data_IF_031967913107
#
_entry.id   IF_031967913107
#
_cell.length_a   1.000
_cell.length_b   1.000
_cell.length_c   1.000
_cell.angle_alpha   90.00
_cell.angle_beta   90.00
_cell.angle_gamma   90.00
#
_symmetry.space_group_name_H-M   'P 1'
#
loop_
_entity.id
_entity.type
_entity.pdbx_description
1 polymer ?
#
# COMPACT_ATOMS: atom_id res chain seq x y z
N UNK A 1 -41.02 -59.44 -40.88
CA UNK A 1 -39.92 -60.26 -40.48
C UNK A 1 -38.60 -59.14 -40.01
N UNK A 2 -38.08 -59.32 -39.44
CA UNK A 2 -36.97 -59.44 -38.52
C UNK A 2 -36.89 -58.94 -37.04
N UNK A 3 -36.59 -60.44 -36.15
CA UNK A 3 -36.24 -59.91 -34.91
C UNK A 3 -35.13 -58.98 -34.47
N UNK A 4 -35.18 -57.88 -33.80
CA UNK A 4 -33.66 -57.88 -33.24
C UNK A 4 -34.06 -57.70 -31.40
N UNK A 5 -33.36 -59.22 -31.09
CA UNK A 5 -33.27 -59.44 -29.83
C UNK A 5 -32.25 -58.65 -28.89
N UNK A 6 -33.04 -57.65 -28.42
CA UNK A 6 -32.24 -57.35 -26.66
C UNK A 6 -31.61 -58.17 -26.03
N UNK A 7 -30.11 -58.31 -25.63
CA UNK A 7 -29.91 -58.72 -24.46
C UNK A 7 -29.84 -58.18 -23.89
N UNK A 8 -30.94 -58.60 -22.14
CA UNK A 8 -30.16 -57.90 -20.91
C UNK A 8 -29.33 -58.46 -20.07
N UNK A 9 -27.91 -57.51 -20.40
CA UNK A 9 -27.01 -57.79 -19.52
C UNK A 9 -27.14 -57.37 -18.13
N UNK A 10 -26.41 -58.94 -17.24
CA UNK A 10 -26.73 -59.36 -15.64
C UNK A 10 -26.10 -58.19 -14.93
N UNK A 11 -27.15 -57.83 -14.05
CA UNK A 11 -26.77 -57.05 -12.85
C UNK A 11 -25.87 -57.30 -12.43
N UNK A 12 -24.56 -57.26 -11.57
CA UNK A 12 -23.98 -57.92 -10.91
C UNK A 12 -24.18 -56.70 -9.71
N UNK A 13 -25.04 -57.14 -8.84
CA UNK A 13 -25.02 -56.96 -7.53
C UNK A 13 -23.60 -56.64 -6.96
N UNK A 14 -23.27 -55.52 -6.39
CA UNK A 14 -21.95 -55.00 -5.87
C UNK A 14 -22.71 -55.58 -4.44
N UNK A 15 -22.45 -56.19 -3.31
CA UNK A 15 -22.43 -56.11 -1.81
C UNK A 15 -21.01 -55.15 -1.43
N UNK A 16 -21.66 -53.80 -1.37
CA UNK A 16 -21.19 -52.88 -0.33
C UNK A 16 -20.93 -53.12 1.24
N UNK A 17 -19.43 -53.80 1.35
CA UNK A 17 -19.44 -53.82 2.45
C UNK A 17 -19.41 -52.26 3.48
N UNK A 18 -21.32 -52.69 4.30
CA UNK A 18 -21.33 -51.29 4.78
C UNK A 18 -20.24 -51.33 5.80
N UNK A 19 -19.55 -50.68 5.95
CA UNK A 19 -18.66 -50.53 7.29
C UNK A 19 -19.52 -49.31 8.01
N UNK A 20 -19.76 -49.55 9.02
CA UNK A 20 -20.46 -49.01 10.08
C UNK A 20 -18.98 -48.27 10.61
N UNK A 21 -19.00 -47.00 10.76
CA UNK A 21 -18.19 -46.58 11.55
C UNK A 21 -18.60 -46.63 12.70
N UNK A 22 -18.20 -46.78 13.57
CA UNK A 22 -19.08 -46.46 15.05
C UNK A 22 -17.89 -45.04 15.68
N UNK A 23 -18.78 -43.94 15.59
CA UNK A 23 -18.63 -42.72 16.07
C UNK A 23 -18.26 -42.64 17.38
N UNK A 24 -17.41 -43.05 18.02
CA UNK A 24 -17.17 -42.95 19.25
C UNK A 24 -18.09 -41.76 19.35
N UNK A 25 -18.97 -41.19 20.35
CA UNK A 25 -19.85 -40.26 20.70
C UNK A 25 -19.15 -39.56 21.75
N UNK A 26 -17.91 -39.53 22.20
CA UNK A 26 -16.56 -38.51 23.01
C UNK A 26 -15.86 -37.56 22.06
N UNK A 27 -15.96 -38.24 20.37
CA UNK A 27 -14.91 -37.31 19.54
C UNK A 27 -15.79 -36.47 18.84
N UNK A 28 -17.51 -36.54 19.14
CA UNK A 28 -18.34 -35.63 18.57
C UNK A 28 -18.13 -34.04 18.99
N UNK A 29 -17.44 -33.16 17.56
CA UNK A 29 -17.54 -32.02 18.80
C UNK A 29 -18.73 -31.47 18.88
N UNK A 30 -18.66 -30.74 20.52
CA UNK A 30 -20.64 -30.06 20.50
C UNK A 30 -20.39 -29.06 20.39
N UNK A 31 -21.75 -28.11 20.47
CA UNK A 31 -21.89 -26.58 20.39
C UNK A 31 -21.25 -25.96 21.27
N UNK A 32 -20.43 -26.78 22.63
CA UNK A 32 -19.97 -25.49 23.30
C UNK A 32 -18.54 -25.19 22.50
N UNK A 33 -17.87 -26.42 22.29
CA UNK A 33 -16.44 -26.44 21.82
C UNK A 33 -16.64 -25.25 21.09
N UNK A 34 -17.44 -25.06 20.36
CA UNK A 34 -17.71 -24.34 18.82
C UNK A 34 -17.90 -22.65 19.18
N UNK A 35 -18.29 -22.80 20.14
CA UNK A 35 -18.34 -21.34 21.09
C UNK A 35 -16.92 -21.16 21.81
N UNK A 36 -16.51 -21.97 22.51
CA UNK A 36 -14.78 -21.88 22.76
C UNK A 36 -14.28 -21.27 21.70
N UNK A 37 -13.89 -22.04 20.66
CA UNK A 37 -12.98 -21.99 19.71
C UNK A 37 -12.93 -20.49 18.84
N UNK A 38 -14.63 -20.45 18.54
CA UNK A 38 -15.32 -18.90 18.40
C UNK A 38 -14.32 -18.04 19.25
N UNK A 39 -15.18 -17.59 19.95
CA UNK A 39 -14.43 -17.37 21.36
C UNK A 39 -12.89 -17.23 21.49
N UNK A 40 -12.10 -17.78 21.58
CA UNK A 40 -10.89 -18.38 21.57
C UNK A 40 -10.06 -17.24 20.16
N UNK A 41 -10.55 -17.31 19.43
CA UNK A 41 -10.32 -16.61 17.72
C UNK A 41 -10.58 -15.14 18.14
N UNK A 42 -12.02 -14.53 18.54
CA UNK A 42 -11.88 -13.27 18.67
C UNK A 42 -11.22 -12.87 19.84
N UNK A 43 -10.90 -13.45 20.46
CA UNK A 43 -10.13 -12.54 21.76
C UNK A 43 -8.42 -12.56 20.92
N UNK A 44 -8.32 -13.60 20.45
CA UNK A 44 -6.84 -13.48 19.97
C UNK A 44 -6.32 -12.14 18.73
N UNK A 45 -7.67 -12.58 17.98
CA UNK A 45 -7.56 -11.27 16.77
C UNK A 45 -8.18 -10.30 16.26
N UNK A 46 -9.34 -10.26 17.26
CA UNK A 46 -10.29 -8.78 17.50
C UNK A 46 -11.26 -8.76 15.98
N UNK A 47 -12.06 -8.01 16.46
CA UNK A 47 -12.96 -7.89 15.35
C UNK A 47 -13.12 -7.26 13.65
N UNK A 48 -11.68 -6.61 13.92
CA UNK A 48 -11.44 -5.85 12.90
C UNK A 48 -9.91 -5.98 12.05
N UNK A 49 -9.46 -7.43 12.61
CA UNK A 49 -8.02 -7.80 11.78
C UNK A 49 -7.82 -7.56 10.29
N UNK A 50 -8.62 -7.59 9.93
CA UNK A 50 -8.87 -7.52 8.17
C UNK A 50 -8.63 -5.77 7.70
N UNK A 51 -8.99 -4.85 8.38
CA UNK A 51 -9.01 -3.74 8.27
C UNK A 51 -7.89 -3.39 8.48
N UNK A 52 -7.07 -3.38 10.16
CA UNK A 52 -5.47 -3.57 10.28
C UNK A 52 -4.77 -3.85 9.34
N UNK A 53 -4.64 -5.27 9.18
CA UNK A 53 -3.61 -5.86 8.46
C UNK A 53 -3.80 -5.32 6.85
N UNK A 54 -4.59 -5.18 6.54
CA UNK A 54 -4.52 -4.39 5.19
C UNK A 54 -4.33 -3.15 5.27
N UNK A 55 -4.76 -2.17 6.33
CA UNK A 55 -3.62 -1.02 6.06
C UNK A 55 -2.38 -0.86 6.37
N UNK A 56 -1.97 -1.94 7.50
CA UNK A 56 -0.60 -2.16 7.46
C UNK A 56 0.14 -2.88 6.42
N UNK A 57 -0.23 -3.57 5.28
CA UNK A 57 0.20 -3.83 4.51
C UNK A 57 0.40 -3.03 3.69
N UNK A 58 -0.53 -1.65 3.48
CA UNK A 58 -0.74 -0.58 2.51
C UNK A 58 0.44 -0.28 2.66
N UNK A 59 0.79 0.58 3.98
CA UNK A 59 2.05 1.97 4.64
C UNK A 59 3.07 0.80 4.67
N UNK A 60 3.53 -0.58 4.61
CA UNK A 60 4.20 -1.13 4.84
C UNK A 60 5.03 -1.52 3.63
N UNK A 61 4.13 -2.01 2.77
CA UNK A 61 4.96 -2.46 1.34
C UNK A 61 3.94 -2.02 -0.12
N UNK A 62 2.47 -1.54 0.03
CA UNK A 62 2.03 -1.45 -1.32
C UNK A 62 2.71 0.16 -1.51
N UNK A 63 3.11 1.15 -0.56
CA UNK A 63 2.85 1.91 -1.03
C UNK A 63 4.62 2.51 -1.63
N UNK A 64 5.66 1.34 -0.79
CA UNK A 64 7.49 1.54 -1.38
C UNK A 64 6.63 0.86 -3.03
N UNK A 65 6.42 -0.14 -3.06
CA UNK A 65 6.20 -0.90 -3.95
C UNK A 65 5.39 0.64 -5.19
N UNK A 66 4.41 1.12 -4.97
CA UNK A 66 4.16 2.07 -6.08
C UNK A 66 4.83 2.99 -6.32
N UNK A 67 5.60 3.06 -5.43
CA UNK A 67 7.12 4.57 -5.75
C UNK A 67 7.94 3.49 -7.04
N UNK A 68 8.22 2.53 -6.20
CA UNK A 68 9.43 1.93 -7.01
C UNK A 68 9.07 1.22 -8.57
N UNK A 69 7.91 1.41 -9.01
CA UNK A 69 7.14 0.87 -10.33
C UNK A 69 7.33 2.26 -10.79
N UNK A 70 7.47 3.34 -10.12
CA UNK A 70 7.70 4.95 -10.63
C UNK A 70 8.87 5.65 -11.09
N UNK A 71 10.09 4.47 -10.01
CA UNK A 71 10.61 4.99 -9.84
C UNK A 71 11.90 6.32 -10.72
N UNK A 72 12.23 6.23 -11.38
CA UNK A 72 12.89 6.63 -12.70
C UNK A 72 11.45 7.69 -13.67
N UNK A 73 11.38 8.72 -13.98
CA UNK A 73 10.99 9.28 -15.14
C UNK A 73 11.79 10.24 -15.76
N UNK A 74 11.65 10.11 -16.70
CA UNK A 74 12.44 10.64 -18.13
C UNK A 74 11.81 11.22 -19.12
N UNK A 75 11.67 12.62 -18.84
CA UNK A 75 11.05 13.56 -19.91
C UNK A 75 11.92 14.61 -21.09
N UNK A 76 11.73 14.38 -22.18
CA UNK A 76 12.81 14.73 -23.41
C UNK A 76 11.50 16.26 -23.97
N UNK A 77 12.23 17.18 -23.98
CA UNK A 77 12.08 18.20 -24.32
C UNK A 77 13.06 19.08 -25.82
N UNK A 78 12.48 19.33 -26.66
CA UNK A 78 12.99 20.50 -27.80
C UNK A 78 12.58 21.63 -27.40
N UNK A 79 13.82 22.49 -27.03
CA UNK A 79 13.22 24.06 -27.34
C UNK A 79 14.26 24.54 -28.45
N UNK A 80 13.89 25.48 -29.29
CA UNK A 80 13.68 26.30 -30.63
C UNK A 80 15.13 27.28 -29.72
N UNK A 81 16.45 27.33 -30.05
CA UNK A 81 17.38 28.06 -29.67
C UNK A 81 17.33 29.71 -30.33
N UNK A 82 18.36 30.05 -30.15
CA UNK A 82 18.28 31.33 -30.91
C UNK A 82 19.83 31.21 -31.58
N UNK A 83 19.56 31.34 -33.23
CA UNK A 83 19.37 30.85 -33.97
C UNK A 83 19.81 29.58 -34.95
N UNK A 84 18.14 28.95 -34.97
CA UNK A 84 17.69 27.88 -35.69
C UNK A 84 18.55 27.00 -35.14
N UNK A 85 18.75 26.28 -33.69
CA UNK A 85 19.90 25.32 -33.46
C UNK A 85 18.25 24.71 -32.48
N UNK A 86 18.46 23.47 -32.35
CA UNK A 86 17.63 22.64 -31.21
C UNK A 86 17.79 21.79 -30.20
N UNK A 87 17.80 22.80 -29.00
CA UNK A 87 18.34 22.69 -27.81
C UNK A 87 17.31 21.31 -27.30
N UNK A 88 17.93 20.09 -26.77
CA UNK A 88 17.00 19.39 -26.52
C UNK A 88 17.71 19.29 -24.40
N UNK A 89 16.37 19.52 -23.75
CA UNK A 89 16.59 19.32 -22.62
C UNK A 89 15.90 17.99 -22.09
N UNK A 90 16.11 17.21 -21.15
CA UNK A 90 16.50 15.74 -20.96
C UNK A 90 16.00 16.11 -19.55
N UNK A 91 15.17 15.60 -18.55
CA UNK A 91 14.97 15.92 -17.35
C UNK A 91 15.04 14.14 -17.03
N UNK A 92 15.85 13.61 -16.26
CA UNK A 92 16.03 12.95 -15.20
C UNK A 92 14.75 12.88 -13.76
N UNK A 93 13.95 12.12 -13.00
CA UNK A 93 13.17 12.64 -12.09
C UNK A 93 13.29 11.24 -11.24
N UNK A 94 14.24 10.85 -10.11
CA UNK A 94 14.05 9.44 -9.56
C UNK A 94 13.43 9.71 -8.21
N UNK A 95 12.51 9.16 -8.05
CA UNK A 95 12.26 8.40 -6.37
C UNK A 95 12.78 7.32 -5.67
N UNK A 96 13.03 7.14 -4.34
CA UNK A 96 13.45 6.20 -3.44
C UNK A 96 12.34 5.93 -2.43
N UNK A 97 12.92 6.03 -1.36
CA UNK A 97 12.13 5.32 -0.23
C UNK A 97 11.05 6.53 0.78
N UNK A 98 10.16 5.67 0.62
CA UNK A 98 8.98 6.61 1.68
C UNK A 98 9.22 6.52 2.59
N UNK A 99 9.12 7.64 3.29
CA UNK A 99 8.70 7.92 4.63
C UNK A 99 7.11 8.25 5.82
N UNK A 100 6.89 7.48 6.64
CA UNK A 100 5.57 7.92 6.92
C UNK A 100 6.17 8.54 8.53
N UNK A 101 5.62 9.24 9.06
CA UNK A 101 5.67 9.59 10.46
C UNK A 101 4.45 9.12 10.89
N UNK A 102 4.40 8.93 12.65
CA UNK A 102 3.63 9.08 13.62
C UNK A 102 2.79 10.33 13.31
N UNK A 103 1.17 10.28 13.86
CA UNK A 103 -0.08 11.22 13.90
C UNK A 103 0.95 12.65 14.67
N UNK A 104 1.04 13.76 14.43
CA UNK A 104 1.53 14.76 14.77
C UNK A 104 0.43 16.27 14.62
N UNK A 105 0.15 16.71 16.04
CA UNK A 105 -0.77 18.15 16.07
C UNK A 105 0.49 19.20 16.11
N UNK A 106 0.44 20.33 14.90
CA UNK A 106 1.37 21.06 15.13
C UNK A 106 0.67 22.76 15.62
N UNK A 107 1.44 23.22 16.47
CA UNK A 107 0.43 24.44 17.06
C UNK A 107 1.02 25.80 16.64
N UNK A 108 -0.06 26.39 16.19
CA UNK A 108 0.23 27.96 15.64
C UNK A 108 1.91 28.60 16.15
N UNK A 109 1.87 28.20 17.34
CA UNK A 109 3.75 28.65 18.08
C UNK A 109 4.58 27.69 17.63
N UNK A 110 4.71 27.16 16.54
CA UNK A 110 5.79 26.47 16.09
C UNK A 110 5.88 24.66 17.06
N UNK A 111 5.32 24.65 18.32
CA UNK A 111 5.61 23.08 19.08
C UNK A 111 4.85 22.09 18.16
N UNK A 112 4.86 20.96 18.60
CA UNK A 112 4.77 19.96 17.95
C UNK A 112 4.33 18.70 19.25
N UNK A 113 3.04 17.96 19.11
CA UNK A 113 3.05 17.37 20.22
C UNK A 113 2.65 15.47 19.35
N UNK A 114 2.48 15.07 19.97
CA UNK A 114 1.92 13.60 19.33
C UNK A 114 0.50 14.11 19.73
N UNK A 115 -0.53 13.44 18.50
CA UNK A 115 -2.10 13.55 18.18
C UNK A 115 -2.61 12.48 18.82
N UNK A 116 -3.23 12.56 19.55
CA UNK A 116 -4.30 11.40 19.95
C UNK A 116 -5.84 11.47 19.20
N UNK A 117 -6.30 10.60 19.01
CA UNK A 117 -7.64 10.51 18.65
C UNK A 117 -8.56 11.29 18.87
N UNK A 118 -8.76 10.98 20.22
CA UNK A 118 -9.59 12.08 21.24
C UNK A 118 -9.90 13.62 21.17
N UNK A 119 -8.25 14.05 21.29
CA UNK A 119 -7.97 15.22 20.41
C UNK A 119 -8.17 15.33 19.15
N UNK A 120 -7.93 14.99 18.29
CA UNK A 120 -8.47 14.77 16.56
C UNK A 120 -9.78 14.61 16.52
N UNK A 121 -10.77 14.20 17.18
CA UNK A 121 -12.35 14.12 17.69
C UNK A 121 -12.89 15.47 18.15
N UNK A 122 -12.34 15.99 19.59
CA UNK A 122 -12.74 17.16 19.85
C UNK A 122 -12.31 18.41 18.66
N UNK A 123 -11.13 18.75 18.52
CA UNK A 123 -10.57 19.34 17.50
C UNK A 123 -10.73 19.47 16.47
N UNK A 124 -11.69 18.96 15.98
CA UNK A 124 -12.10 18.30 14.28
C UNK A 124 -10.84 18.20 13.63
N UNK A 125 -9.51 17.54 14.07
CA UNK A 125 -8.56 17.50 13.28
C UNK A 125 -8.63 16.24 12.78
N UNK A 126 -7.85 15.77 10.93
CA UNK A 126 -7.50 14.93 10.48
C UNK A 126 -6.32 13.82 11.15
N UNK A 127 -6.59 12.73 11.68
CA UNK A 127 -5.72 12.34 12.72
C UNK A 127 -4.87 11.31 11.51
N UNK A 128 -3.90 12.09 11.44
CA UNK A 128 -2.80 11.91 9.98
C UNK A 128 -0.90 11.74 10.34
N UNK A 129 -0.19 10.80 9.69
CA UNK A 129 0.97 11.18 9.54
C UNK A 129 1.00 11.30 8.12
N UNK A 130 2.25 12.59 8.69
CA UNK A 130 3.05 12.90 7.29
C UNK A 130 3.97 11.84 6.60
N UNK A 131 3.34 11.73 5.47
CA UNK A 131 4.53 11.15 3.94
C UNK A 131 5.47 12.23 3.35
N UNK A 132 6.72 11.77 3.43
CA UNK A 132 7.56 12.21 2.81
C UNK A 132 8.48 11.05 1.71
N UNK A 133 8.53 11.35 0.43
CA UNK A 133 9.54 10.65 -0.47
C UNK A 133 10.60 11.06 -0.41
N UNK A 134 11.84 10.15 -0.79
CA UNK A 134 12.79 10.66 -1.44
C UNK A 134 12.83 10.77 -2.68
N UNK A 135 13.34 12.19 -3.28
CA UNK A 135 13.55 12.46 -4.49
C UNK A 135 14.57 13.13 -5.01
N UNK A 136 15.08 13.30 -6.23
CA UNK A 136 15.88 13.88 -6.98
C UNK A 136 15.70 14.39 -8.40
N UNK A 137 16.27 15.11 -8.68
CA UNK A 137 16.12 15.55 -10.12
C UNK A 137 17.64 16.15 -10.88
N UNK A 138 17.49 15.62 -12.62
CA UNK A 138 18.78 16.52 -12.84
C UNK A 138 18.24 16.65 -14.19
N UNK A 139 18.65 17.79 -14.75
CA UNK A 139 18.69 18.40 -15.68
C UNK A 139 19.54 18.17 -16.81
N UNK A 140 19.67 18.02 -17.59
CA UNK A 140 20.29 17.53 -18.88
C UNK A 140 20.40 18.34 -20.06
N UNK A 141 20.89 19.08 -21.12
CA UNK A 141 21.00 20.00 -22.05
C UNK A 141 21.96 19.28 -23.26
N UNK A 142 21.39 18.86 -24.19
CA UNK A 142 22.42 18.75 -25.51
C UNK A 142 22.11 19.80 -26.25
N UNK A 143 23.02 20.54 -26.69
CA UNK A 143 23.27 21.11 -27.91
C UNK A 143 23.49 20.48 -28.94
N UNK A 144 22.63 20.41 -30.45
CA UNK A 144 22.78 20.52 -31.77
C UNK A 144 24.44 21.06 -32.52
N UNK A 145 25.14 22.17 -31.83
CA UNK A 145 25.85 22.94 -32.09
C UNK A 145 27.63 22.17 -31.49
N UNK A 146 27.68 21.33 -30.94
CA UNK A 146 28.60 20.80 -29.99
C UNK A 146 28.95 19.85 -30.94
N UNK A 147 30.77 20.07 -31.19
CA UNK A 147 31.10 19.18 -32.64
C UNK A 147 30.98 17.74 -31.94
N UNK A 148 30.83 17.31 -31.09
CA UNK A 148 30.46 16.02 -30.50
C UNK A 148 29.38 15.42 -30.92
N UNK A 149 28.62 15.89 -30.99
CA UNK A 149 26.52 15.83 -31.41
C UNK A 149 26.50 16.43 -33.17
N UNK A 150 27.62 16.35 -33.69
CA UNK A 150 27.24 16.54 -34.94
C UNK A 150 27.46 15.62 -36.21
N UNK A 151 27.45 14.59 -35.90
CA UNK A 151 27.63 13.27 -36.33
C UNK A 151 26.76 12.24 -36.09
N UNK A 152 25.61 12.52 -34.94
CA UNK A 152 25.66 11.20 -34.15
C UNK A 152 23.68 11.70 -34.66
N UNK A 153 23.77 10.12 -35.38
CA UNK A 153 22.25 10.10 -35.77
C UNK A 153 21.09 9.83 -34.75
N UNK A 154 21.00 9.92 -33.63
CA UNK A 154 19.95 9.51 -32.69
C UNK A 154 20.06 10.67 -31.60
N UNK A 155 19.21 11.04 -31.26
CA UNK A 155 18.78 11.78 -30.15
C UNK A 155 19.75 10.85 -28.85
N UNK A 156 19.08 9.44 -28.80
CA UNK A 156 19.71 9.29 -27.36
C UNK A 156 21.52 9.17 -27.54
N UNK A 157 21.81 8.94 -28.76
CA UNK A 157 23.33 9.11 -28.28
C UNK A 157 23.84 10.54 -28.15
N UNK A 158 23.43 11.07 -27.98
CA UNK A 158 23.73 12.79 -28.17
C UNK A 158 24.45 13.04 -26.49
N UNK A 159 25.85 13.52 -26.59
CA UNK A 159 26.35 14.03 -25.48
C UNK A 159 25.39 14.74 -24.65
N UNK A 160 25.15 14.67 -23.63
CA UNK A 160 24.45 15.85 -22.95
C UNK A 160 25.29 16.46 -21.14
N UNK A 161 25.18 17.79 -21.37
CA UNK A 161 25.91 18.09 -20.17
C UNK A 161 25.01 18.84 -18.94
N UNK A 162 25.23 18.56 -17.72
CA UNK A 162 24.36 18.29 -16.68
C UNK A 162 24.78 19.73 -16.19
N UNK A 163 23.43 20.46 -16.39
CA UNK A 163 23.20 21.93 -15.94
C UNK A 163 22.79 21.79 -14.34
N UNK A 164 21.65 21.16 -13.95
CA UNK A 164 21.48 21.09 -12.92
C UNK A 164 20.89 19.66 -12.15
N UNK A 165 21.38 19.43 -10.78
CA UNK A 165 21.25 18.41 -10.39
C UNK A 165 21.46 18.36 -8.95
N UNK A 166 19.95 17.79 -8.56
CA UNK A 166 19.45 18.12 -6.97
C UNK A 166 19.44 16.81 -6.84
N UNK A 167 20.22 15.89 -6.75
CA UNK A 167 19.92 14.35 -6.16
C UNK A 167 21.14 13.58 -7.00
N UNK A 168 22.41 13.26 -6.63
CA UNK A 168 23.25 13.08 -7.87
C UNK A 168 22.73 11.41 -7.99
N UNK A 169 22.29 11.45 -9.38
CA UNK A 169 22.46 10.13 -10.48
C UNK A 169 24.05 9.07 -10.46
N UNK A 170 23.75 8.16 -10.20
CA UNK A 170 25.01 7.31 -11.09
C UNK A 170 24.79 7.37 -12.54
N UNK A 171 25.80 6.69 -13.05
CA UNK A 171 26.01 6.26 -14.60
C UNK A 171 24.39 5.85 -15.02
N UNK A 172 24.35 4.81 -14.03
CA UNK A 172 22.84 4.01 -14.67
C UNK A 172 21.21 4.70 -14.65
N UNK A 173 21.53 6.08 -14.07
CA UNK A 173 20.61 7.11 -13.92
C UNK A 173 19.63 6.24 -12.62
N UNK A 174 20.47 6.19 -11.72
CA UNK A 174 19.80 5.82 -10.57
C UNK A 174 20.10 6.75 -9.55
N UNK A 175 18.83 6.99 -8.80
CA UNK A 175 19.21 8.41 -7.65
C UNK A 175 19.89 7.88 -6.34
N UNK A 176 21.15 8.66 -6.54
CA UNK A 176 22.06 8.06 -5.39
C UNK A 176 22.11 8.96 -4.45
N UNK A 177 21.76 10.19 -3.94
CA UNK A 177 21.18 11.54 -2.87
C UNK A 177 19.72 11.09 -2.61
N UNK A 178 19.87 11.64 -1.23
CA UNK A 178 18.55 10.98 -0.33
C UNK A 178 17.85 12.55 -0.39
N UNK A 179 17.20 13.25 -0.93
CA UNK A 179 16.49 14.44 -0.22
C UNK A 179 15.04 13.81 -0.22
N UNK A 180 14.62 14.33 1.46
CA UNK A 180 12.98 13.89 1.61
C UNK A 180 12.47 15.05 1.29
N UNK A 181 11.05 15.20 0.35
CA UNK A 181 10.47 15.77 0.06
C UNK A 181 8.88 15.40 0.63
N UNK A 182 8.24 16.41 1.41
CA UNK A 182 7.23 16.06 1.50
C UNK A 182 5.92 16.13 0.69
N UNK A 183 5.04 15.16 0.98
CA UNK A 183 4.13 14.86 -0.24
C UNK A 183 2.77 15.20 0.04
N UNK A 184 2.87 14.90 1.26
CA UNK A 184 1.57 15.11 1.99
C UNK A 184 1.19 14.20 3.17
N UNK A 185 -0.12 14.09 3.83
CA UNK A 185 -0.69 13.64 4.98
C UNK A 185 -1.09 12.04 4.76
N UNK A 186 -1.15 11.34 5.51
CA UNK A 186 -1.88 9.47 5.01
C UNK A 186 -2.55 9.76 6.43
N UNK A 187 -4.26 9.40 6.91
CA UNK A 187 -5.06 9.41 7.61
C UNK A 187 -4.45 7.98 8.16
N UNK A 188 -4.10 7.99 9.30
CA UNK A 188 -3.64 6.81 9.83
C UNK A 188 -5.45 5.81 10.71
N UNK A 189 -4.99 4.99 10.36
CA UNK A 189 -6.12 4.21 10.98
C UNK A 189 -5.85 3.91 12.40
N UNK A 190 -7.20 3.73 13.32
CA UNK A 190 -6.40 3.29 14.68
C UNK A 190 -6.40 2.24 14.84
N UNK A 191 -5.31 1.89 15.94
CA UNK A 191 -5.00 0.41 16.29
C UNK A 191 -3.77 -0.09 15.24
N UNK A 192 -4.21 0.40 14.13
CA UNK A 192 -2.73 -0.01 13.06
C UNK A 192 -1.08 0.16 13.88
N UNK A 193 0.07 -0.37 13.55
CA UNK A 193 1.02 0.06 13.60
C UNK A 193 1.71 1.24 13.93
N UNK A 194 1.24 2.26 13.10
CA UNK A 194 1.10 3.83 12.78
C UNK A 194 0.53 4.59 13.62
N UNK A 195 -0.40 3.81 14.42
CA UNK A 195 -1.39 4.24 15.34
C UNK A 195 -0.13 5.13 17.06
N UNK A 196 -0.38 6.04 17.47
CA UNK A 196 -0.49 6.32 18.78
C UNK A 196 -0.69 5.53 20.05
N UNK A 197 -1.92 5.07 19.62
CA UNK A 197 -2.53 4.40 20.58
C UNK A 197 -1.89 2.66 20.74
N UNK A 198 -0.90 2.25 19.89
CA UNK A 198 -0.62 0.63 19.18
C UNK A 198 0.33 0.32 20.81
N UNK A 199 0.14 -1.15 20.89
CA UNK A 199 0.17 -1.36 22.33
C UNK A 199 0.37 -1.05 23.78
N UNK A 200 -0.57 -0.06 23.53
CA UNK A 200 -0.61 0.92 24.99
C UNK A 200 -1.73 0.39 26.20
N UNK A 201 -1.28 -0.05 27.20
CA UNK A 201 -1.70 -0.25 28.09
C UNK A 201 -3.33 0.69 28.73
N UNK A 202 -4.50 -0.76 28.96
CA UNK A 202 -5.53 0.01 29.33
C UNK A 202 -5.37 1.61 30.54
N UNK A 203 -4.54 1.48 30.89
CA UNK A 203 -4.58 2.33 32.49
C UNK A 203 -4.08 3.84 31.58
N UNK A 204 -3.26 3.43 29.89
CA UNK A 204 -2.68 4.68 29.51
C UNK A 204 -3.33 5.05 28.91
N UNK A 205 -5.06 4.13 27.83
CA UNK A 205 -5.71 4.35 27.49
C UNK A 205 -6.61 5.40 28.23
N UNK A 206 -7.09 5.05 29.21
CA UNK A 206 -7.60 6.43 30.28
C UNK A 206 -7.39 7.06 30.35
N UNK A 207 -5.80 7.09 30.74
CA UNK A 207 -5.02 8.31 30.63
C UNK A 207 -5.42 9.82 29.42
N UNK A 208 -5.25 9.00 28.27
CA UNK A 208 -5.72 9.75 26.72
C UNK A 208 -7.14 10.47 26.86
N UNK A 209 -7.73 9.30 27.50
CA UNK A 209 -9.27 9.33 27.24
C UNK A 209 -9.81 8.81 26.43
N UNK A 210 -9.26 7.73 26.29
CA UNK A 210 -9.80 6.51 25.06
C UNK A 210 -10.18 5.66 25.66
N UNK A 211 -11.36 4.47 24.71
CA UNK A 211 -12.28 3.58 24.97
C UNK A 211 -10.91 2.60 24.82
N UNK A 212 -10.93 1.54 25.93
CA UNK A 212 -9.79 0.26 25.96
C UNK A 212 -10.74 -0.82 25.18
N UNK A 213 -12.19 -0.61 24.82
CA UNK A 213 -12.61 -1.32 23.87
C UNK A 213 -13.15 -1.31 22.71
N UNK A 214 -12.66 -0.36 22.19
CA UNK A 214 -12.00 0.40 20.68
C UNK A 214 -11.31 -0.73 20.30
N UNK A 215 -12.24 -1.36 19.18
CA UNK A 215 -11.26 -2.19 18.15
C UNK A 215 -10.34 -1.61 17.76
N UNK A 216 -10.88 -0.44 17.10
CA UNK A 216 -9.91 0.09 15.91
C UNK A 216 -10.59 0.21 14.63
N UNK A 217 -9.88 0.30 13.68
CA UNK A 217 -10.00 -0.24 12.03
C UNK A 217 -10.66 1.10 11.45
N UNK A 218 -10.90 2.05 11.78
CA UNK A 218 -11.08 3.21 11.08
C UNK A 218 -10.20 4.76 11.50
N UNK A 219 -10.88 5.57 10.54
CA UNK A 219 -10.03 6.42 10.65
C UNK A 219 -11.03 8.03 11.35
N UNK A 220 -10.31 8.86 11.75
CA UNK A 220 -10.98 10.50 11.64
C UNK A 220 -10.15 11.30 11.27
N UNK A 221 -11.18 11.87 10.21
CA UNK A 221 -11.37 12.65 9.14
C UNK A 221 -11.83 14.07 9.30
N UNK A 222 -11.13 15.14 9.85
CA UNK A 222 -12.18 16.34 10.04
C UNK A 222 -12.83 15.98 11.65
N UNK A 223 -12.71 15.52 11.95
CA UNK A 223 -13.23 14.59 13.90
C UNK A 223 -14.34 14.19 13.77
N UNK A 224 -14.47 13.33 12.94
CA UNK A 224 -15.61 12.71 11.96
C UNK A 224 -15.06 11.07 12.19
N UNK A 225 -15.35 10.04 12.76
CA UNK A 225 -14.97 9.05 12.27
C UNK A 225 -15.47 8.08 11.02
N UNK A 226 -14.80 7.24 10.24
CA UNK A 226 -15.29 6.54 8.85
C UNK A 226 -14.42 5.73 8.73
N UNK A 227 -15.09 4.49 8.40
CA UNK A 227 -14.87 3.20 7.94
C UNK A 227 -14.62 3.21 6.56
N UNK A 228 -13.97 2.49 6.17
CA UNK A 228 -13.79 1.67 4.68
C UNK A 228 -14.77 0.49 4.51
N UNK A 229 -15.76 0.47 4.20
CA UNK A 229 -16.54 -0.57 3.52
C UNK A 229 -16.10 -1.72 2.91
N UNK A 230 -15.76 -2.97 3.11
CA UNK A 230 -14.85 -3.64 2.10
C UNK A 230 -16.31 -3.76 0.80
N UNK A 231 -15.60 -3.59 -0.26
CA UNK A 231 -16.33 -3.65 -1.67
C UNK A 231 -16.20 -4.87 -2.55
N UNK A 232 -16.63 -6.13 -2.55
CA UNK A 232 -16.01 -7.02 -3.84
C UNK A 232 -16.44 -6.72 -5.57
N UNK A 233 -15.51 -6.49 -5.88
CA UNK A 233 -15.53 -6.04 -7.83
C UNK A 233 -14.87 -7.48 -8.64
N UNK A 234 -15.36 -7.50 -9.42
CA UNK A 234 -15.04 -8.63 -10.58
C UNK A 234 -13.90 -8.29 -11.06
N UNK A 235 -12.78 -8.78 -10.96
CA UNK A 235 -11.23 -9.10 -11.82
C UNK A 235 -11.74 -7.97 -13.32
N UNK A 236 -10.43 -7.28 -14.02
CA UNK A 236 -10.80 -6.51 -14.77
C UNK A 236 -9.96 -7.57 -16.02
N UNK A 237 -10.36 -7.82 -16.77
CA UNK A 237 -9.39 -8.52 -18.23
C UNK A 237 -9.76 -10.22 -17.53
N UNK A 238 -10.68 -10.64 -17.13
CA UNK A 238 -11.02 -12.07 -16.52
C UNK A 238 -12.03 -12.48 -18.00
N UNK A 239 -11.46 -13.40 -18.27
CA UNK A 239 -13.12 -14.52 -19.33
C UNK A 239 -13.69 -15.10 -18.35
N UNK A 240 -15.05 -14.60 -18.40
CA UNK A 240 -16.35 -15.46 -17.81
C UNK A 240 -16.58 -16.32 -17.93
#
# INVERSE_FOLDING_TARGET
MADSDFYYGDEVAYEGDEYEYEQDESELITQEDYWTLISRYFDEHGLVRQQIDSFNNFIENTLQEIVDENSNIVMEKTVQGNQNQDIIKRYHIGFGQVYISLPLANEKEGSSHLLYPQEARLRNLTYAGSMSVQCGYQTLISDSSDPRNQNVASVADMVMNVVDDKGHFNKNGELVTKNKVFTGNIPTMLQSNYCNLHNMETQQLYAHGECPYDQGGYFIINGSEKVLIAQERIGTNTVL
#
